data_IF_722339642904
#
_entry.id   IF_722339642904
#
_cell.length_a   1.000
_cell.length_b   1.000
_cell.length_c   1.000
_cell.angle_alpha   90.00
_cell.angle_beta   90.00
_cell.angle_gamma   90.00
#
_symmetry.space_group_name_H-M   'P 1'
#
loop_
_entity.id
_entity.type
_entity.pdbx_description
1 polymer ?
#
# COMPACT_ATOMS: atom_id res chain seq x y z
N UNK A 1 23.33 22.00 8.35
CA UNK A 1 22.46 20.88 8.13
C UNK A 1 22.83 20.10 8.81
N UNK A 2 22.05 19.72 10.49
CA UNK A 2 22.30 18.50 11.22
C UNK A 2 21.41 17.55 10.26
N UNK A 3 21.92 16.14 9.85
CA UNK A 3 21.26 15.24 9.35
C UNK A 3 20.59 14.34 10.87
N UNK A 4 19.37 14.71 11.12
CA UNK A 4 18.79 13.68 12.51
C UNK A 4 19.29 12.38 12.28
N UNK A 5 19.99 11.68 13.25
CA UNK A 5 20.01 10.29 13.15
C UNK A 5 18.86 9.98 13.52
N UNK A 6 17.95 9.40 13.12
CA UNK A 6 17.24 8.31 12.94
C UNK A 6 17.42 7.14 14.07
N UNK A 7 16.65 7.51 15.30
CA UNK A 7 16.87 6.96 16.33
C UNK A 7 16.80 5.15 15.55
N UNK A 8 17.93 4.62 16.10
CA UNK A 8 18.23 2.80 15.83
C UNK A 8 16.71 2.57 16.93
N UNK A 9 15.68 2.76 16.64
CA UNK A 9 14.68 1.71 17.19
C UNK A 9 15.11 0.40 17.17
N UNK A 10 16.22 -0.06 17.88
CA UNK A 10 16.01 -1.60 17.93
C UNK A 10 15.07 -2.42 17.66
N UNK A 11 14.42 -2.66 16.52
CA UNK A 11 13.20 -3.22 16.17
C UNK A 11 13.80 -4.70 16.23
N UNK A 12 13.94 -5.09 17.12
CA UNK A 12 14.30 -6.82 17.55
C UNK A 12 13.70 -7.46 16.56
N UNK A 13 14.47 -7.70 15.21
CA UNK A 13 13.44 -8.72 14.37
C UNK A 13 13.24 -10.12 14.74
N UNK A 14 12.28 -9.41 15.75
CA UNK A 14 11.85 -10.93 16.61
C UNK A 14 11.59 -12.23 15.93
N UNK A 15 12.27 -12.73 16.44
CA UNK A 15 11.69 -14.22 15.50
C UNK A 15 10.11 -14.54 15.11
N UNK A 16 9.61 -14.74 13.97
CA UNK A 16 8.29 -14.88 13.67
C UNK A 16 7.40 -15.81 14.55
N UNK A 17 8.26 -17.05 14.36
CA UNK A 17 7.52 -17.83 15.96
C UNK A 17 7.25 -17.59 16.87
N UNK A 18 5.99 -17.47 17.63
CA UNK A 18 6.19 -16.92 18.73
C UNK A 18 4.87 -18.07 19.26
N UNK A 19 5.61 -18.50 20.87
CA UNK A 19 5.11 -19.48 21.36
C UNK A 19 4.59 -18.84 22.75
N UNK A 20 3.28 -19.10 23.14
CA UNK A 20 3.11 -18.05 24.27
C UNK A 20 3.51 -19.18 25.63
N UNK A 21 3.89 -18.67 26.59
CA UNK A 21 5.03 -19.54 27.79
C UNK A 21 4.37 -20.28 28.21
N UNK A 22 2.55 -19.98 28.79
CA UNK A 22 1.62 -20.78 29.54
C UNK A 22 1.53 -21.92 28.93
N UNK A 23 2.03 -22.16 27.23
CA UNK A 23 1.85 -23.72 26.87
C UNK A 23 3.39 -24.46 26.77
N UNK A 24 4.09 -24.28 28.08
CA UNK A 24 5.11 -24.79 28.28
C UNK A 24 5.13 -26.45 28.60
N UNK A 25 3.86 -26.62 29.91
CA UNK A 25 3.22 -28.18 30.05
C UNK A 25 2.89 -28.71 29.28
N UNK A 26 2.26 -28.01 27.97
CA UNK A 26 1.81 -28.91 26.90
C UNK A 26 2.79 -29.28 25.93
N UNK A 27 3.69 -28.62 25.71
CA UNK A 27 5.34 -28.85 24.92
C UNK A 27 6.31 -29.82 25.61
N UNK A 28 6.18 -30.31 27.13
CA UNK A 28 6.86 -31.43 27.78
C UNK A 28 5.91 -32.61 27.71
N UNK A 29 4.69 -32.28 27.83
CA UNK A 29 3.68 -33.57 27.46
C UNK A 29 3.70 -34.01 25.54
N UNK A 30 3.67 -32.75 25.00
CA UNK A 30 4.14 -33.45 23.66
C UNK A 30 5.28 -34.34 23.09
N UNK A 31 4.62 -35.36 22.35
CA UNK A 31 5.61 -36.19 21.83
C UNK A 31 7.11 -35.26 20.87
N UNK A 32 8.09 -35.71 20.95
CA UNK A 32 9.57 -35.10 20.42
C UNK A 32 9.55 -34.81 18.95
N UNK A 33 8.80 -35.28 18.13
CA UNK A 33 8.50 -35.04 16.80
C UNK A 33 7.74 -33.78 16.86
N UNK A 34 6.29 -33.44 17.62
CA UNK A 34 6.15 -31.81 17.80
C UNK A 34 6.58 -30.96 17.95
N UNK A 35 8.08 -30.95 18.50
CA UNK A 35 8.72 -30.10 19.73
C UNK A 35 9.68 -29.59 18.21
N UNK A 36 10.31 -30.88 17.55
CA UNK A 36 10.93 -30.48 16.51
C UNK A 36 10.63 -29.72 15.24
N UNK A 37 9.11 -30.07 14.60
CA UNK A 37 8.32 -29.69 14.01
C UNK A 37 8.17 -28.20 14.38
N UNK A 38 8.27 -27.57 15.23
CA UNK A 38 7.87 -26.60 15.93
C UNK A 38 9.40 -25.65 15.67
N UNK A 39 10.72 -26.37 16.02
CA UNK A 39 11.69 -25.64 15.67
C UNK A 39 12.43 -26.04 14.00
N UNK A 40 11.56 -26.78 13.21
CA UNK A 40 11.95 -26.34 12.06
C UNK A 40 11.33 -25.38 11.42
N UNK A 41 9.57 -24.91 11.80
CA UNK A 41 8.77 -24.32 11.44
C UNK A 41 10.18 -22.39 12.02
N UNK A 42 10.11 -22.73 13.29
CA UNK A 42 10.70 -21.75 13.75
C UNK A 42 12.23 -21.09 12.93
N UNK A 43 12.78 -21.84 12.08
CA UNK A 43 14.06 -21.69 11.05
C UNK A 43 13.39 -21.68 9.77
N UNK A 44 11.93 -22.22 9.22
CA UNK A 44 11.56 -21.77 8.28
C UNK A 44 11.17 -20.71 8.30
N UNK A 45 10.45 -19.40 8.78
CA UNK A 45 9.97 -18.64 9.13
C UNK A 45 10.75 -17.38 9.64
N UNK A 46 12.05 -18.04 10.26
CA UNK A 46 13.22 -16.68 10.54
C UNK A 46 13.55 -15.52 9.94
N UNK A 47 13.29 -15.14 8.69
CA UNK A 47 13.58 -14.58 8.06
C UNK A 47 12.40 -13.22 7.66
N UNK A 48 10.98 -14.02 7.97
CA UNK A 48 9.88 -13.60 8.42
C UNK A 48 9.95 -12.39 8.81
N UNK A 49 9.26 -10.82 8.38
CA UNK A 49 9.36 -9.37 9.13
C UNK A 49 8.39 -9.29 9.63
N UNK A 50 7.32 -9.26 8.89
CA UNK A 50 5.91 -8.28 8.39
C UNK A 50 4.96 -9.67 9.15
N UNK A 51 5.16 -10.68 9.68
CA UNK A 51 3.87 -11.69 9.71
C UNK A 51 4.58 -12.17 11.25
N UNK A 52 3.63 -12.95 11.94
CA UNK A 52 4.42 -13.44 13.19
C UNK A 52 3.06 -15.30 12.57
N UNK A 53 3.81 -16.32 12.97
CA UNK A 53 2.86 -17.38 13.52
C UNK A 53 3.23 -17.57 14.99
N UNK A 54 2.18 -17.81 15.06
CA UNK A 54 1.95 -17.38 16.91
C UNK A 54 1.32 -18.94 17.47
N UNK A 55 1.67 -19.11 19.16
CA UNK A 55 0.76 -20.55 19.40
C UNK A 55 0.26 -19.90 20.98
N UNK A 56 -0.66 -19.45 20.69
CA UNK A 56 -1.59 -18.49 21.81
C UNK A 56 -2.24 -19.67 22.73
N UNK A 57 -3.32 -20.03 22.33
CA UNK A 57 -4.13 -20.91 22.95
C UNK A 57 -3.94 -22.12 23.17
N UNK A 58 -2.89 -23.39 22.26
CA UNK A 58 -2.31 -24.60 22.15
C UNK A 58 -1.51 -24.72 21.32
N UNK A 59 -0.55 -25.65 21.29
CA UNK A 59 0.59 -26.01 20.58
C UNK A 59 0.07 -26.74 19.03
N UNK A 60 -0.94 -27.14 18.68
CA UNK A 60 -2.00 -27.20 17.91
C UNK A 60 -2.12 -26.84 16.83
N UNK A 61 -2.39 -25.70 17.01
CA UNK A 61 -3.52 -24.51 16.35
C UNK A 61 -2.51 -23.64 16.10
N UNK A 62 -1.88 -23.48 15.02
CA UNK A 62 -1.07 -22.16 15.26
C UNK A 62 -2.18 -20.94 14.67
N UNK A 63 -1.71 -19.74 14.81
CA UNK A 63 -2.27 -18.47 14.41
C UNK A 63 -1.39 -17.64 13.81
N UNK A 64 -2.22 -16.56 12.36
CA UNK A 64 -0.69 -16.20 11.89
C UNK A 64 -1.23 -14.77 11.87
N UNK A 65 -0.42 -13.42 12.66
CA UNK A 65 -0.86 -12.42 12.81
C UNK A 65 0.16 -11.43 12.26
N UNK A 66 0.14 -10.07 11.87
CA UNK A 66 0.83 -9.38 11.81
C UNK A 66 1.51 -8.53 12.71
N UNK A 67 2.95 -8.60 11.95
CA UNK A 67 4.18 -7.97 13.09
C UNK A 67 3.63 -6.50 13.64
N UNK A 68 2.82 -6.36 12.77
CA UNK A 68 2.82 -4.44 13.01
C UNK A 68 1.46 -4.30 14.40
N UNK A 69 2.08 -3.40 15.46
CA UNK A 69 1.24 -2.99 16.11
C UNK A 69 -0.39 -2.84 15.59
N UNK A 70 -1.15 -3.55 16.67
CA UNK A 70 -2.83 -2.96 16.52
C UNK A 70 -3.34 -3.65 15.88
N UNK A 71 -2.87 -4.92 15.06
CA UNK A 71 -3.39 -5.75 14.26
C UNK A 71 -3.84 -7.17 14.83
N UNK A 72 -5.05 -7.38 15.62
CA UNK A 72 -5.44 -8.21 16.29
C UNK A 72 -6.53 -9.26 15.35
N UNK A 73 -5.66 -9.41 14.12
CA UNK A 73 -6.38 -10.51 13.00
C UNK A 73 -5.77 -11.36 12.57
N UNK A 74 -6.60 -12.61 12.48
CA UNK A 74 -6.05 -14.11 12.71
C UNK A 74 -6.21 -13.97 10.65
N UNK A 75 -4.96 -14.22 10.49
CA UNK A 75 -5.08 -14.62 9.31
C UNK A 75 -4.92 -15.77 8.15
N UNK A 76 -4.41 -17.44 9.64
CA UNK A 76 -5.01 -18.30 9.15
C UNK A 76 -6.36 -18.58 8.69
N UNK A 77 -6.78 -17.98 10.07
CA UNK A 77 -8.51 -18.50 10.18
C UNK A 77 -9.56 -17.65 9.45
N UNK A 78 -9.35 -16.66 9.15
CA UNK A 78 -9.22 -16.27 7.73
C UNK A 78 -8.51 -16.86 6.26
N UNK A 79 -7.89 -17.23 5.74
CA UNK A 79 -8.07 -18.41 5.28
C UNK A 79 -8.38 -19.64 5.17
N UNK A 80 -8.72 -20.28 6.04
CA UNK A 80 -9.76 -21.52 6.41
C UNK A 80 -11.11 -21.42 6.41
N UNK A 81 -11.68 -20.25 6.66
CA UNK A 81 -12.85 -19.61 6.50
C UNK A 81 -13.12 -19.56 4.34
N UNK A 82 -11.98 -18.86 3.80
CA UNK A 82 -12.08 -18.60 2.86
C UNK A 82 -11.95 -20.22 1.90
N UNK A 83 -11.23 -21.14 2.48
CA UNK A 83 -10.90 -22.67 1.68
C UNK A 83 -12.16 -23.13 2.23
N UNK A 84 -12.51 -22.72 2.94
CA UNK A 84 -14.23 -23.70 3.65
C UNK A 84 -15.59 -23.23 2.36
N UNK A 85 -14.87 -21.81 1.82
CA UNK A 85 -16.39 -21.45 0.70
C UNK A 85 -15.83 -21.74 -0.65
N UNK A 86 -14.65 -22.45 -1.04
CA UNK A 86 -13.88 -22.13 -2.42
C UNK A 86 -14.91 -23.10 -3.60
N UNK A 87 -15.11 -22.61 -4.78
CA UNK A 87 -15.78 -23.45 -5.30
C UNK A 87 -17.46 -23.46 -5.11
N UNK A 88 -18.12 -23.73 -3.62
CA UNK A 88 -19.18 -23.34 -3.59
C UNK A 88 -20.04 -22.49 -4.37
N UNK A 89 -21.45 -22.83 -4.22
CA UNK A 89 -22.34 -21.80 -5.33
C UNK A 89 -22.27 -20.42 -3.98
N UNK A 90 -22.81 -19.21 -4.60
CA UNK A 90 -22.91 -18.21 -3.52
C UNK A 90 -24.27 -17.37 -4.66
N UNK A 91 -25.06 -16.52 -3.46
CA UNK A 91 -26.35 -15.63 -4.17
C UNK A 91 -26.30 -14.65 -2.90
N UNK A 92 -26.21 -13.26 -4.21
CA UNK A 92 -25.92 -12.01 -3.48
C UNK A 92 -27.05 -11.35 -4.34
N UNK A 93 -28.02 -10.52 -3.29
CA UNK A 93 -28.70 -9.80 -3.40
C UNK A 93 -28.59 -8.05 -3.16
N UNK A 94 -28.68 -7.45 -4.27
CA UNK A 94 -28.38 -6.29 -4.49
C UNK A 94 -29.60 -5.36 -4.92
N UNK A 95 -30.61 -4.98 -3.84
CA UNK A 95 -31.84 -4.18 -4.28
C UNK A 95 -32.56 -5.48 -4.75
N UNK A 96 -33.19 -5.03 -5.75
CA UNK A 96 -34.31 -6.00 -6.36
C UNK A 96 -33.72 -7.18 -7.53
N UNK A 97 -32.20 -6.91 -7.08
CA UNK A 97 -31.47 -7.80 -8.27
C UNK A 97 -30.88 -8.95 -7.47
N UNK A 98 -31.02 -10.02 -7.80
CA UNK A 98 -30.87 -11.33 -7.34
C UNK A 98 -29.36 -12.42 -8.35
N UNK A 99 -28.18 -12.04 -7.67
CA UNK A 99 -26.63 -12.67 -8.49
C UNK A 99 -26.25 -14.12 -7.47
N UNK A 100 -26.28 -15.06 -8.85
CA UNK A 100 -25.73 -16.28 -8.38
C UNK A 100 -24.74 -16.42 -9.46
N UNK A 101 -23.78 -17.08 -8.62
CA UNK A 101 -22.09 -17.86 -9.19
C UNK A 101 -21.60 -18.58 -8.26
N UNK A 102 -20.53 -18.78 -8.49
CA UNK A 102 -19.72 -19.70 -7.69
C UNK A 102 -18.60 -18.83 -6.76
N UNK A 103 -18.43 -19.49 -6.15
CA UNK A 103 -16.83 -19.00 -5.25
C UNK A 103 -15.88 -19.06 -5.93
N UNK A 104 -14.81 -18.54 -5.87
CA UNK A 104 -13.22 -18.92 -6.56
C UNK A 104 -13.06 -20.13 -6.44
N UNK A 105 -11.80 -20.68 -7.27
CA UNK A 105 -11.71 -22.28 -6.91
C UNK A 105 -10.21 -22.16 -5.72
N UNK A 106 -9.53 -20.82 -5.40
CA UNK A 106 -8.72 -20.29 -4.67
C UNK A 106 -8.72 -19.46 -3.79
N UNK A 107 -7.79 -18.97 -2.75
CA UNK A 107 -8.09 -17.57 -2.21
C UNK A 107 -7.62 -16.62 -2.89
N UNK A 108 -8.25 -15.35 -2.80
CA UNK A 108 -7.62 -13.96 -3.44
C UNK A 108 -6.21 -13.75 -3.34
N UNK A 109 -5.63 -14.35 -2.64
CA UNK A 109 -4.36 -13.69 -1.84
C UNK A 109 -3.44 -14.29 -3.28
N UNK A 110 -3.82 -15.56 -3.75
CA UNK A 110 -2.71 -16.23 -5.03
C UNK A 110 -2.82 -15.74 -6.38
N UNK A 111 -4.28 -14.80 -6.57
CA UNK A 111 -4.17 -14.39 -7.92
C UNK A 111 -3.35 -13.33 -7.52
N UNK A 112 -3.67 -12.39 -6.72
CA UNK A 112 -2.92 -11.09 -6.52
C UNK A 112 -1.25 -11.15 -6.21
N UNK A 113 -0.62 -12.85 -5.68
CA UNK A 113 0.68 -13.09 -6.51
C UNK A 113 1.57 -13.42 -7.69
N UNK A 114 0.12 -14.21 -8.20
CA UNK A 114 0.61 -15.68 -8.96
C UNK A 114 0.03 -15.41 -10.23
N UNK A 115 -0.78 -14.18 -10.37
CA UNK A 115 -2.05 -14.28 -11.53
C UNK A 115 -2.60 -15.85 -12.52
N UNK A 116 -2.37 -15.91 -13.13
CA UNK A 116 -2.33 -16.79 -14.06
C UNK A 116 -1.62 -18.63 -13.36
N UNK A 117 -1.02 -18.31 -12.43
CA UNK A 117 -0.48 -19.49 -11.74
C UNK A 117 -1.01 -19.71 -10.26
N UNK A 118 -2.42 -18.33 -10.09
CA UNK A 118 -2.69 -18.75 -8.60
C UNK A 118 -3.48 -19.99 -8.11
N UNK A 119 -3.77 -20.98 -9.30
CA UNK A 119 -4.31 -22.17 -8.40
C UNK A 119 -3.53 -23.01 -8.10
N UNK A 120 -2.35 -23.36 -9.49
CA UNK A 120 -1.44 -24.24 -8.74
C UNK A 120 -0.81 -24.17 -7.71
N UNK A 121 -0.38 -22.73 -7.54
CA UNK A 121 0.40 -22.15 -6.16
C UNK A 121 -0.24 -22.34 -4.72
N UNK A 122 -1.99 -22.56 -4.97
CA UNK A 122 -3.12 -22.77 -4.04
C UNK A 122 -2.89 -24.30 -4.12
N UNK A 123 -3.07 -25.02 -4.99
CA UNK A 123 -2.74 -26.63 -4.82
C UNK A 123 -1.44 -27.01 -3.96
N UNK A 124 -0.27 -26.61 -4.48
CA UNK A 124 1.35 -26.29 -3.59
C UNK A 124 0.86 -26.08 -1.76
N UNK A 125 -0.09 -24.93 -1.47
CA UNK A 125 0.00 -24.64 -0.60
C UNK A 125 -0.64 -25.48 0.27
N UNK A 126 -1.38 -25.61 -0.30
CA UNK A 126 -3.23 -26.92 0.44
C UNK A 126 -2.47 -28.26 0.23
N UNK A 127 -1.96 -28.82 -0.46
CA UNK A 127 -1.40 -29.88 -0.16
C UNK A 127 -0.10 -30.26 0.80
N UNK A 128 0.22 -29.03 1.58
CA UNK A 128 1.39 -29.32 2.76
C UNK A 128 0.51 -29.92 3.72
N UNK A 129 1.22 -31.03 4.45
CA UNK A 129 1.08 -32.16 5.18
C UNK A 129 0.06 -31.54 6.64
N UNK A 130 0.59 -30.93 7.15
CA UNK A 130 0.17 -30.29 8.38
C UNK A 130 -0.07 -28.56 8.54
N UNK A 131 -1.08 -27.39 9.59
CA UNK A 131 -1.45 -26.84 9.38
C UNK A 131 -0.55 -26.14 10.14
N UNK A 132 0.79 -26.64 10.52
CA UNK A 132 2.01 -25.96 11.07
C UNK A 132 2.76 -25.58 9.64
N UNK A 133 3.40 -25.81 8.85
CA UNK A 133 3.58 -25.84 7.51
C UNK A 133 3.07 -25.10 6.89
N UNK A 134 1.24 -25.02 6.74
CA UNK A 134 0.42 -24.16 5.93
C UNK A 134 0.82 -22.74 6.74
N UNK A 135 0.46 -22.71 7.53
CA UNK A 135 0.69 -21.45 8.80
C UNK A 135 2.15 -20.67 8.52
N UNK A 136 3.09 -21.29 8.73
CA UNK A 136 4.59 -20.64 8.02
C UNK A 136 4.37 -20.05 6.41
N UNK A 137 3.88 -21.38 5.55
CA UNK A 137 4.16 -21.14 4.81
C UNK A 137 2.66 -19.51 3.89
N UNK A 138 1.91 -19.42 4.89
CA UNK A 138 0.86 -18.37 4.29
C UNK A 138 1.95 -16.91 5.51
N UNK A 139 2.29 -16.88 6.35
CA UNK A 139 3.37 -16.14 6.63
C UNK A 139 4.08 -15.64 5.65
N UNK A 140 4.63 -16.14 4.84
CA UNK A 140 5.75 -15.95 3.46
C UNK A 140 5.11 -15.20 2.46
N UNK A 141 3.75 -15.75 2.15
CA UNK A 141 3.06 -15.63 0.87
C UNK A 141 2.60 -14.11 1.29
N UNK A 142 2.00 -13.70 2.47
CA UNK A 142 1.65 -12.60 3.50
C UNK A 142 2.74 -11.32 2.85
N UNK A 143 3.82 -11.99 3.59
CA UNK A 143 4.67 -10.86 3.55
C UNK A 143 5.48 -10.45 2.11
N UNK A 144 5.55 -11.57 1.49
CA UNK A 144 5.55 -11.22 -0.16
C UNK A 144 4.19 -10.35 -0.63
N UNK A 145 3.25 -10.52 -0.30
CA UNK A 145 2.49 -9.38 -1.09
C UNK A 145 2.34 -7.90 -0.57
N UNK A 146 2.32 -8.10 1.15
CA UNK A 146 2.92 -6.55 1.12
C UNK A 146 4.30 -5.82 0.69
N UNK A 147 5.36 -6.65 0.65
CA UNK A 147 6.46 -6.30 -0.05
C UNK A 147 6.29 -5.62 -1.62
N UNK A 148 5.41 -6.47 -1.93
CA UNK A 148 5.03 -6.39 -3.43
C UNK A 148 4.38 -5.01 -3.37
N UNK A 149 3.12 -4.79 -2.88
CA UNK A 149 2.41 -3.31 -2.38
C UNK A 149 3.01 -2.48 -2.22
N UNK A 150 4.06 -2.47 -1.18
CA UNK A 150 5.30 -1.23 -0.99
C UNK A 150 5.94 -1.14 -2.10
N UNK A 151 6.61 -1.98 -2.74
CA UNK A 151 7.68 -1.40 -4.01
C UNK A 151 6.56 -0.73 -5.33
N UNK A 152 5.29 -1.53 -5.13
CA UNK A 152 4.69 -1.41 -6.49
C UNK A 152 4.27 0.81 -6.18
N UNK A 153 3.90 1.20 -4.45
CA UNK A 153 3.70 2.11 -4.25
C UNK A 153 4.76 3.00 -4.67
N UNK A 154 6.19 2.79 -3.73
CA UNK A 154 7.03 3.11 -3.61
C UNK A 154 7.29 3.86 -6.02
N UNK A 155 7.59 2.83 -6.60
CA UNK A 155 7.67 2.89 -7.59
C UNK A 155 6.76 3.84 -8.36
N UNK A 156 5.54 3.73 -8.35
CA UNK A 156 4.47 5.14 -8.27
C UNK A 156 4.89 6.27 -8.17
N UNK A 157 4.72 6.90 -6.15
CA UNK A 157 5.29 7.79 -6.35
C UNK A 157 7.08 8.51 -6.84
N UNK A 158 7.93 7.76 -7.22
CA UNK A 158 9.34 7.99 -7.63
C UNK A 158 8.75 8.36 -9.60
N UNK A 159 7.23 7.71 -9.89
CA UNK A 159 7.08 7.90 -11.56
C UNK A 159 6.27 8.92 -11.61
N UNK A 160 6.06 9.74 -10.43
CA UNK A 160 4.83 10.77 -10.39
C UNK A 160 6.36 12.32 -10.05
N UNK A 161 7.36 11.83 -9.19
CA UNK A 161 7.82 13.01 -8.77
C UNK A 161 8.98 13.52 -10.27
N UNK A 162 9.39 12.00 -10.99
CA UNK A 162 10.24 12.41 -12.13
C UNK A 162 9.00 13.53 -13.22
N UNK A 163 7.97 12.91 -13.19
CA UNK A 163 6.84 13.55 -14.40
C UNK A 163 6.57 15.08 -13.77
N UNK A 164 7.03 15.25 -12.62
CA UNK A 164 6.41 16.48 -12.03
C UNK A 164 7.92 17.72 -12.13
N UNK A 165 8.92 16.98 -11.76
CA UNK A 165 10.16 17.45 -12.15
C UNK A 165 10.03 18.09 -13.91
N UNK A 166 9.79 17.23 -14.75
CA UNK A 166 10.14 17.28 -16.16
C UNK A 166 8.98 18.16 -16.76
N UNK A 167 7.89 18.32 -15.78
CA UNK A 167 7.34 19.99 -15.88
C UNK A 167 7.62 21.01 -15.65
N UNK A 168 8.50 20.65 -14.27
CA UNK A 168 9.35 21.86 -14.07
C UNK A 168 10.39 22.52 -15.08
N UNK A 169 11.29 21.66 -15.16
CA UNK A 169 11.93 21.84 -16.45
C UNK A 169 11.70 22.41 -17.83
N UNK A 170 10.45 22.07 -18.29
CA UNK A 170 9.75 22.26 -19.62
C UNK A 170 9.01 24.02 -19.30
N UNK A 171 8.21 24.25 -17.94
CA UNK A 171 7.92 25.41 -17.38
C UNK A 171 9.42 26.48 -17.73
N UNK A 172 10.36 25.98 -17.33
CA UNK A 172 11.48 27.01 -16.87
C UNK A 172 11.96 27.39 -18.24
N UNK A 173 12.10 26.34 -19.18
CA UNK A 173 12.83 26.30 -20.63
C UNK A 173 12.02 27.59 -21.36
N UNK A 174 10.40 27.09 -21.15
CA UNK A 174 9.25 27.78 -21.74
C UNK A 174 9.95 29.49 -21.34
N UNK A 175 9.56 29.40 -20.27
CA UNK A 175 9.94 31.01 -19.68
C UNK A 175 11.42 31.37 -20.21
N UNK A 176 12.38 31.37 -20.00
CA UNK A 176 13.56 31.61 -20.70
C UNK A 176 13.18 31.82 -22.24
N UNK A 177 12.54 30.87 -22.71
CA UNK A 177 12.46 31.42 -24.48
C UNK A 177 11.23 32.80 -24.83
N UNK A 178 10.63 32.67 -23.74
CA UNK A 178 9.30 33.72 -23.78
C UNK A 178 10.19 34.70 -23.24
N UNK A 179 11.57 34.73 -22.16
CA UNK A 179 12.15 36.35 -22.02
C UNK A 179 13.05 36.61 -23.20
N UNK A 180 13.64 35.76 -23.90
CA UNK A 180 14.64 35.84 -24.86
C UNK A 180 13.87 36.69 -26.04
N UNK A 181 12.64 35.91 -26.33
CA UNK A 181 11.37 36.61 -27.40
C UNK A 181 11.21 38.02 -27.23
N UNK A 182 10.81 38.39 -25.90
CA UNK A 182 10.44 39.92 -25.36
C UNK A 182 11.76 40.36 -25.50
N UNK A 183 13.17 39.60 -25.16
CA UNK A 183 14.05 40.58 -25.05
C UNK A 183 14.62 41.43 -26.77
N UNK A 184 14.31 40.26 -27.44
CA UNK A 184 14.95 40.48 -28.93
C UNK A 184 13.36 41.09 -29.90
N UNK A 185 12.73 41.28 -29.47
CA UNK A 185 11.17 41.93 -30.32
C UNK A 185 10.85 42.66 -29.32
N UNK A 186 11.33 43.06 -28.22
CA UNK A 186 10.80 44.31 -27.16
C UNK A 186 10.67 45.19 -28.03
N UNK A 187 9.32 45.70 -28.59
CA UNK A 187 8.95 47.14 -29.17
C UNK A 187 8.97 48.24 -28.08
N UNK A 188 9.38 48.96 -28.24
CA UNK A 188 9.32 50.22 -26.55
C UNK A 188 7.82 51.00 -27.59
N UNK A 189 6.69 50.33 -27.21
CA UNK A 189 5.73 50.96 -27.75
C UNK A 189 5.56 52.15 -26.87
N UNK A 190 5.74 53.54 -26.79
CA UNK A 190 5.21 54.39 -26.46
C UNK A 190 3.79 54.35 -26.32
N UNK A 191 3.19 53.92 -24.94
CA UNK A 191 1.74 54.61 -24.45
C UNK A 191 1.82 56.39 -24.67
N UNK A 192 1.39 56.55 -25.97
CA UNK A 192 0.71 57.88 -25.70
C UNK A 192 -0.53 57.81 -24.85
N UNK A 193 -0.12 58.54 -23.66
CA UNK A 193 -0.55 58.84 -22.46
C UNK A 193 -1.41 59.89 -22.92
N UNK A 194 -2.74 59.74 -24.38
CA UNK A 194 -3.63 60.83 -24.34
C UNK A 194 -3.43 61.84 -23.28
N UNK A 195 -2.87 62.95 -22.96
CA UNK A 195 -3.44 63.70 -22.08
C UNK A 195 -4.80 63.91 -21.72
N UNK A 196 -4.96 63.86 -20.47
CA UNK A 196 -6.14 63.53 -19.42
C UNK A 196 -6.66 65.08 -19.35
N UNK A 197 -7.02 66.12 -20.95
CA UNK A 197 -7.21 67.14 -21.14
C UNK A 197 -8.55 66.74 -21.99
N UNK A 198 -9.02 65.61 -22.26
CA UNK A 198 -10.00 65.99 -22.93
C UNK A 198 -11.46 65.87 -22.45
N UNK A 199 -11.16 65.13 -21.64
CA UNK A 199 -11.77 64.95 -20.24
C UNK A 199 -12.56 65.95 -19.55
N UNK A 200 -10.88 66.89 -19.02
CA UNK A 200 -11.19 68.17 -17.89
C UNK A 200 -11.90 69.20 -18.92
N UNK A 201 -11.65 69.47 -20.20
CA UNK A 201 -12.22 70.39 -21.37
C UNK A 201 -13.67 70.44 -20.63
N UNK A 202 -14.25 68.84 -21.14
CA UNK A 202 -15.63 69.16 -21.31
C UNK A 202 -16.53 69.21 -20.04
N UNK A 203 -15.74 68.94 -18.62
CA UNK A 203 -16.63 68.93 -17.14
C UNK A 203 -16.82 70.45 -17.02
N UNK A 204 -15.60 71.72 -17.20
CA UNK A 204 -15.78 72.93 -17.61
C UNK A 204 -16.50 73.82 -17.80
N UNK A 205 -17.29 72.92 -18.83
CA UNK A 205 -18.42 73.74 -20.05
C UNK A 205 -19.45 73.14 -19.73
N UNK A 206 -20.03 72.20 -18.72
CA UNK A 206 -21.08 71.87 -18.35
C UNK A 206 -21.50 72.27 -16.84
N UNK A 207 -20.33 72.81 -16.38
CA UNK A 207 -20.65 73.23 -15.34
C UNK A 207 -20.39 75.31 -14.94
N UNK A 208 -20.55 75.62 -16.30
CA UNK A 208 -20.41 76.77 -16.45
C UNK A 208 -21.94 77.29 -16.89
N UNK A 209 -22.92 76.30 -17.60
CA UNK A 209 -23.86 75.88 -18.33
C UNK A 209 -25.13 76.03 -17.47
N UNK A 210 -24.69 75.17 -16.04
CA UNK A 210 -25.90 75.21 -14.98
C UNK A 210 -25.79 76.48 -13.59
N UNK A 211 -25.23 77.62 -14.23
CA UNK A 211 -24.95 78.66 -13.26
C UNK A 211 -25.06 79.93 -13.83
N UNK A 212 -26.51 80.23 -14.10
CA UNK A 212 -27.05 81.37 -14.79
C UNK A 212 -28.66 81.33 -14.74
#
# INVERSE_FOLDING_TARGET
>A
MQVNNIQNHNTNFGMALKINPKLKPQLQSAHFATVERLQKIGKEVENVKLYDVCYENDIYTPTVRSAMKNDSKNYFAEIQRQEGLLGKPYTVTCGDDTYQGFNPKYPPIFETLYNNKAYEKYKQYASLPNVHEQAAELSKILEKRDLMSQRTFEAKEQAKLVKENQIKEQKAKQETAIDNLLSQYQYEFEQKTEKVGFWKGLANKFTSLLSK
#
